data_IF_570108876286
#
_entry.id   IF_570108876286
#
_cell.length_a   1.000
_cell.length_b   1.000
_cell.length_c   1.000
_cell.angle_alpha   90.00
_cell.angle_beta   90.00
_cell.angle_gamma   90.00
#
_symmetry.space_group_name_H-M   'P 1'
#
loop_
_entity.id
_entity.type
_entity.pdbx_description
1 polymer ?
#
# COMPACT_ATOMS: atom_id res chain seq x y z
N UNK A 1 -53.95 17.38 -51.64
CA UNK A 1 -54.04 18.75 -51.07
C UNK A 1 -55.33 18.65 -51.05
N UNK A 2 -56.10 17.95 -49.93
CA UNK A 2 -57.22 18.59 -49.93
C UNK A 2 -57.96 17.31 -48.82
N UNK A 3 -58.20 17.70 -47.33
CA UNK A 3 -58.87 18.46 -46.55
C UNK A 3 -59.33 17.97 -45.50
N UNK A 4 -58.95 18.28 -44.07
CA UNK A 4 -59.68 17.07 -42.82
C UNK A 4 -60.73 17.83 -42.28
N UNK A 5 -61.04 18.75 -43.10
CA UNK A 5 -62.67 19.61 -42.74
C UNK A 5 -63.91 18.87 -42.74
N UNK A 6 -64.10 17.69 -43.96
CA UNK A 6 -65.31 17.24 -44.09
C UNK A 6 -66.21 16.21 -43.55
N UNK A 7 -64.93 15.65 -42.42
CA UNK A 7 -65.93 14.62 -41.91
C UNK A 7 -66.80 14.77 -40.46
N UNK A 8 -66.60 16.18 -40.20
CA UNK A 8 -66.82 16.51 -38.69
C UNK A 8 -68.14 17.30 -38.63
N UNK A 9 -69.16 16.71 -39.72
CA UNK A 9 -70.40 17.00 -39.02
C UNK A 9 -71.59 15.69 -38.88
N UNK A 10 -71.25 14.33 -38.83
CA UNK A 10 -72.00 13.31 -38.79
C UNK A 10 -71.68 12.32 -37.41
N UNK A 11 -71.16 13.04 -36.13
CA UNK A 11 -71.24 12.07 -34.81
C UNK A 11 -71.89 12.81 -33.67
N UNK A 12 -73.45 12.83 -34.10
CA UNK A 12 -73.94 12.60 -32.81
C UNK A 12 -73.38 11.57 -31.70
N UNK A 13 -72.53 12.29 -30.36
CA UNK A 13 -71.81 11.30 -29.50
C UNK A 13 -73.37 10.58 -28.70
N UNK A 14 -73.67 9.93 -28.95
CA UNK A 14 -74.44 9.03 -28.20
C UNK A 14 -73.66 8.60 -26.84
N UNK A 15 -73.72 8.73 -25.38
CA UNK A 15 -73.35 8.60 -24.28
C UNK A 15 -73.65 6.74 -23.85
N UNK A 16 -72.54 6.39 -24.24
CA UNK A 16 -72.98 4.50 -24.12
C UNK A 16 -73.26 4.47 -22.24
N UNK A 17 -74.63 3.59 -22.36
CA UNK A 17 -74.55 3.54 -20.87
C UNK A 17 -73.63 2.26 -20.20
N UNK A 18 -73.23 2.44 -18.96
CA UNK A 18 -72.60 1.37 -18.44
C UNK A 18 -72.32 0.05 -18.56
N UNK A 19 -73.42 -0.72 -19.13
CA UNK A 19 -74.40 -1.59 -19.52
C UNK A 19 -73.41 -2.11 -21.00
N UNK A 20 -73.39 -1.06 -22.09
CA UNK A 20 -72.83 -1.25 -23.01
C UNK A 20 -71.25 -1.57 -23.02
N UNK A 21 -70.54 -0.52 -21.82
CA UNK A 21 -69.07 -0.19 -21.63
C UNK A 21 -68.85 -1.49 -20.80
N UNK A 22 -69.48 -2.01 -20.52
CA UNK A 22 -69.50 -4.02 -20.05
C UNK A 22 -69.41 -5.08 -20.63
N UNK A 23 -70.47 -4.94 -21.64
CA UNK A 23 -70.17 -5.56 -22.90
C UNK A 23 -69.24 -5.54 -23.99
N UNK A 24 -68.75 -4.00 -24.19
CA UNK A 24 -67.11 -4.05 -24.79
C UNK A 24 -66.13 -4.66 -24.32
N UNK A 25 -66.33 -4.59 -23.07
CA UNK A 25 -65.08 -5.37 -21.88
C UNK A 25 -65.13 -6.56 -21.96
N UNK A 26 -66.23 -7.45 -22.15
CA UNK A 26 -66.14 -8.51 -22.36
C UNK A 26 -65.67 -9.13 -23.69
N UNK A 27 -66.23 -8.15 -24.92
CA UNK A 27 -65.57 -8.22 -26.23
C UNK A 27 -64.39 -8.29 -26.85
N UNK A 28 -63.78 -7.48 -26.28
CA UNK A 28 -62.25 -6.89 -25.86
C UNK A 28 -61.43 -8.02 -25.17
N UNK A 29 -61.77 -9.16 -24.57
CA UNK A 29 -60.82 -9.44 -23.98
C UNK A 29 -60.08 -11.07 -25.21
N UNK A 30 -59.15 -10.46 -25.43
CA UNK A 30 -58.30 -11.56 -26.42
C UNK A 30 -58.42 -12.89 -26.59
N UNK A 31 -58.95 -13.42 -27.15
CA UNK A 31 -59.24 -15.20 -27.05
C UNK A 31 -58.10 -15.50 -27.27
N UNK A 32 -57.35 -15.71 -26.26
CA UNK A 32 -56.02 -16.42 -26.35
C UNK A 32 -55.98 -17.94 -26.56
N UNK A 33 -55.92 -18.33 -27.68
CA UNK A 33 -55.27 -19.31 -27.90
C UNK A 33 -54.53 -20.39 -26.83
N UNK A 34 -55.27 -21.49 -26.71
CA UNK A 34 -55.04 -22.59 -25.42
C UNK A 34 -53.15 -22.94 -25.62
N UNK A 35 -52.63 -21.78 -25.45
CA UNK A 35 -50.82 -22.50 -25.32
C UNK A 35 -50.89 -23.75 -24.53
N UNK A 36 -50.50 -24.38 -24.87
CA UNK A 36 -50.28 -25.44 -24.44
C UNK A 36 -49.31 -25.46 -22.89
N UNK A 37 -49.68 -25.96 -21.91
CA UNK A 37 -48.92 -25.56 -20.95
C UNK A 37 -47.40 -25.82 -20.85
N UNK A 38 -46.91 -25.08 -21.23
CA UNK A 38 -44.95 -25.12 -21.54
C UNK A 38 -44.50 -24.90 -19.91
N UNK A 39 -44.12 -25.46 -19.26
CA UNK A 39 -43.37 -25.48 -17.60
C UNK A 39 -42.98 -23.96 -17.74
N UNK A 40 -42.68 -23.35 -17.31
CA UNK A 40 -41.82 -21.88 -17.19
C UNK A 40 -40.23 -22.16 -16.97
N UNK A 41 -39.78 -22.65 -18.12
CA UNK A 41 -38.23 -23.36 -18.47
C UNK A 41 -37.57 -22.34 -17.36
N UNK A 42 -37.47 -23.09 -16.63
CA UNK A 42 -36.80 -22.60 -15.35
C UNK A 42 -35.08 -23.18 -14.95
N UNK A 43 -33.77 -22.50 -15.68
CA UNK A 43 -32.62 -23.06 -15.75
C UNK A 43 -31.74 -23.02 -14.39
N UNK A 44 -32.52 -24.71 -14.28
CA UNK A 44 -31.14 -25.44 -13.05
C UNK A 44 -29.88 -25.52 -12.90
N UNK A 45 -29.23 -25.07 -11.71
CA UNK A 45 -27.25 -25.05 -11.66
C UNK A 45 -27.11 -26.40 -12.11
N UNK A 46 -27.61 -27.72 -11.38
CA UNK A 46 -27.28 -29.12 -11.97
C UNK A 46 -27.48 -29.13 -13.72
N UNK A 47 -28.76 -28.68 -14.11
CA UNK A 47 -29.12 -28.34 -15.51
C UNK A 47 -27.82 -27.98 -16.75
N UNK A 48 -27.86 -26.58 -16.13
CA UNK A 48 -26.48 -25.85 -16.79
C UNK A 48 -25.02 -26.52 -16.82
N UNK A 49 -24.56 -26.67 -15.68
CA UNK A 49 -23.44 -27.91 -15.33
C UNK A 49 -23.21 -28.92 -16.26
N UNK A 50 -24.34 -29.71 -16.37
CA UNK A 50 -24.27 -30.64 -17.08
C UNK A 50 -24.41 -30.55 -18.74
N UNK A 51 -25.18 -29.70 -18.88
CA UNK A 51 -25.30 -28.92 -20.30
C UNK A 51 -23.64 -29.00 -20.80
N UNK A 52 -23.18 -27.53 -20.00
CA UNK A 52 -21.45 -27.20 -19.95
C UNK A 52 -21.05 -28.56 -20.26
N UNK A 53 -21.19 -29.06 -19.68
CA UNK A 53 -20.13 -30.18 -19.30
C UNK A 53 -19.91 -31.31 -21.07
N UNK A 54 -21.05 -31.22 -21.15
CA UNK A 54 -21.47 -32.24 -22.80
C UNK A 54 -21.03 -31.41 -23.98
N UNK A 55 -20.88 -29.96 -23.26
CA UNK A 55 -20.75 -29.06 -24.33
C UNK A 55 -19.12 -29.40 -24.95
N UNK A 56 -18.70 -28.85 -23.58
CA UNK A 56 -16.84 -28.99 -23.50
C UNK A 56 -16.08 -30.43 -23.77
N UNK A 57 -17.25 -31.48 -23.83
CA UNK A 57 -16.91 -32.97 -23.71
C UNK A 57 -16.84 -32.73 -25.59
N UNK A 58 -17.89 -32.60 -26.40
CA UNK A 58 -18.25 -32.33 -28.02
C UNK A 58 -16.74 -31.42 -28.36
N UNK A 59 -16.59 -30.20 -27.78
CA UNK A 59 -15.84 -29.57 -28.49
C UNK A 59 -14.36 -30.09 -28.00
N UNK A 60 -13.83 -31.40 -27.14
CA UNK A 60 -12.67 -31.94 -27.08
C UNK A 60 -12.60 -33.25 -28.30
N UNK A 61 -13.65 -33.86 -28.19
CA UNK A 61 -13.71 -34.89 -29.51
C UNK A 61 -13.51 -34.53 -30.78
N UNK A 62 -14.33 -33.49 -31.16
CA UNK A 62 -13.86 -32.20 -32.18
C UNK A 62 -12.58 -32.05 -32.75
N UNK A 63 -11.82 -31.90 -31.30
CA UNK A 63 -10.22 -31.40 -31.66
C UNK A 63 -9.43 -31.91 -31.62
N UNK A 64 -9.57 -33.51 -31.10
CA UNK A 64 -8.63 -34.44 -30.86
C UNK A 64 -8.94 -35.42 -32.50
N UNK A 65 -10.23 -35.37 -33.16
CA UNK A 65 -9.73 -35.92 -34.25
C UNK A 65 -10.07 -35.22 -35.47
N UNK A 66 -10.30 -34.14 -35.41
CA UNK A 66 -9.57 -33.05 -36.40
C UNK A 66 -8.32 -32.75 -36.58
N UNK A 67 -7.43 -32.72 -37.53
CA UNK A 67 -6.41 -32.48 -37.97
C UNK A 67 -5.61 -31.13 -37.91
N UNK A 68 -6.69 -30.18 -38.09
CA UNK A 68 -6.66 -28.47 -38.37
C UNK A 68 -6.74 -28.28 -37.14
N UNK A 69 -5.90 -27.97 -36.36
CA UNK A 69 -5.77 -27.04 -35.04
C UNK A 69 -6.40 -25.82 -35.22
N UNK A 70 -6.01 -24.84 -36.17
CA UNK A 70 -6.59 -23.37 -36.23
C UNK A 70 -7.74 -23.42 -36.04
N UNK A 71 -8.43 -24.15 -37.10
CA UNK A 71 -9.83 -24.32 -37.80
C UNK A 71 -10.99 -25.14 -36.13
N UNK A 72 -10.43 -25.54 -35.97
CA UNK A 72 -10.55 -26.43 -34.30
C UNK A 72 -10.46 -25.66 -32.94
N UNK A 73 -9.95 -24.56 -33.14
CA UNK A 73 -9.46 -23.67 -32.24
C UNK A 73 -10.49 -22.23 -32.23
N UNK A 74 -10.55 -22.09 -33.51
CA UNK A 74 -11.51 -20.82 -34.14
C UNK A 74 -13.25 -21.38 -33.58
N UNK A 75 -13.44 -22.47 -33.77
CA UNK A 75 -15.09 -23.13 -33.48
C UNK A 75 -15.11 -22.79 -32.46
N UNK A 76 -14.09 -23.69 -31.19
CA UNK A 76 -13.90 -23.90 -29.68
C UNK A 76 -14.34 -21.99 -28.93
N UNK A 77 -13.59 -21.35 -29.93
CA UNK A 77 -14.21 -20.00 -29.59
C UNK A 77 -15.16 -19.18 -29.85
N UNK A 78 -15.81 -19.73 -30.97
CA UNK A 78 -16.60 -18.89 -31.72
C UNK A 78 -18.17 -19.56 -30.82
N UNK A 79 -18.52 -21.13 -30.04
CA UNK A 79 -18.78 -21.72 -29.66
C UNK A 79 -18.96 -21.30 -28.04
N UNK A 80 -17.86 -21.16 -27.53
CA UNK A 80 -17.91 -20.45 -25.95
C UNK A 80 -18.34 -19.27 -25.83
N UNK A 81 -17.68 -17.84 -26.74
CA UNK A 81 -18.54 -16.78 -27.06
C UNK A 81 -19.91 -16.67 -26.56
N UNK A 82 -20.34 -17.18 -27.75
CA UNK A 82 -22.07 -17.70 -27.42
C UNK A 82 -22.58 -17.93 -26.43
N UNK A 83 -21.65 -18.90 -25.60
CA UNK A 83 -21.93 -19.12 -24.28
C UNK A 83 -22.14 -18.36 -23.40
N UNK A 84 -21.52 -17.02 -23.02
CA UNK A 84 -21.12 -16.25 -22.42
C UNK A 84 -22.04 -16.06 -21.77
N UNK A 85 -23.18 -15.54 -21.91
CA UNK A 85 -24.08 -14.92 -21.22
C UNK A 85 -25.27 -16.10 -20.24
N UNK A 86 -25.12 -17.20 -20.99
CA UNK A 86 -25.67 -18.15 -19.96
C UNK A 86 -24.55 -18.96 -19.16
N UNK A 87 -23.53 -18.83 -19.33
CA UNK A 87 -22.26 -18.55 -18.38
C UNK A 87 -22.11 -17.88 -16.69
N UNK A 88 -22.26 -16.54 -17.51
CA UNK A 88 -22.95 -15.34 -16.75
C UNK A 88 -23.89 -15.76 -15.39
N UNK A 89 -25.47 -16.27 -15.87
CA UNK A 89 -26.40 -16.71 -15.55
C UNK A 89 -26.46 -17.75 -14.62
N UNK A 90 -25.59 -18.62 -14.97
CA UNK A 90 -24.88 -19.92 -14.30
C UNK A 90 -24.23 -19.99 -13.24
N UNK A 91 -23.01 -18.77 -13.47
CA UNK A 91 -22.12 -18.66 -12.30
C UNK A 91 -23.39 -17.30 -10.88
N UNK A 92 -24.06 -16.24 -11.72
CA UNK A 92 -24.92 -15.55 -10.39
C UNK A 92 -25.34 -16.89 -9.72
N UNK A 93 -26.27 -17.88 -10.58
CA UNK A 93 -27.00 -18.42 -9.57
C UNK A 93 -26.32 -19.82 -8.87
N UNK A 94 -24.95 -19.97 -8.94
CA UNK A 94 -23.68 -20.74 -8.04
C UNK A 94 -23.56 -19.78 -7.14
N UNK A 95 -23.22 -18.32 -7.53
CA UNK A 95 -22.93 -17.40 -6.55
C UNK A 95 -23.91 -16.82 -5.68
N UNK A 96 -24.81 -17.15 -5.53
CA UNK A 96 -26.01 -16.84 -4.68
C UNK A 96 -25.30 -17.18 -3.63
N UNK A 97 -24.35 -15.97 -2.59
CA UNK A 97 -23.50 -15.86 -1.92
C UNK A 97 -23.90 -16.70 -0.35
N UNK A 98 -23.80 -17.58 -0.05
CA UNK A 98 -23.14 -17.72 1.26
C UNK A 98 -21.99 -17.25 1.73
N UNK A 99 -22.49 -15.98 2.46
CA UNK A 99 -21.17 -14.88 2.76
C UNK A 99 -20.94 -16.26 3.82
N UNK A 100 -19.39 -16.58 3.83
CA UNK A 100 -18.90 -16.52 4.89
C UNK A 100 -18.62 -15.91 6.00
N UNK A 101 -18.45 -16.58 6.87
CA UNK A 101 -18.46 -16.09 8.18
C UNK A 101 -17.65 -15.32 8.42
N UNK A 102 -17.59 -14.17 9.32
CA UNK A 102 -16.08 -13.63 9.44
C UNK A 102 -15.27 -14.46 10.81
N UNK A 103 -15.97 -15.16 11.57
CA UNK A 103 -15.22 -16.65 12.16
C UNK A 103 -14.49 -17.30 11.32
N UNK A 104 -14.66 -17.87 10.33
CA UNK A 104 -13.84 -18.12 9.17
C UNK A 104 -12.40 -17.91 9.42
N UNK A 105 -12.35 -16.51 8.80
CA UNK A 105 -10.84 -15.34 9.12
C UNK A 105 -10.16 -15.66 10.67
N UNK A 106 -10.93 -15.46 11.55
CA UNK A 106 -10.17 -16.21 12.79
C UNK A 106 -9.89 -16.96 13.27
N UNK A 107 -10.33 -18.37 12.55
CA UNK A 107 -9.51 -19.71 13.28
C UNK A 107 -8.64 -19.79 13.31
N UNK A 108 -7.62 -20.36 14.58
CA UNK A 108 -6.23 -20.41 14.81
C UNK A 108 -5.51 -21.21 13.56
N UNK A 109 -4.95 -20.61 13.07
CA UNK A 109 -3.70 -21.96 12.31
C UNK A 109 -2.81 -22.34 13.26
N UNK A 110 -3.27 -23.13 13.96
CA UNK A 110 -2.83 -24.48 14.44
C UNK A 110 -3.00 -25.40 13.69
N UNK A 111 -1.74 -25.63 12.97
CA UNK A 111 -1.24 -26.86 12.42
C UNK A 111 -1.53 -26.80 10.82
N UNK A 112 -0.84 -25.70 9.92
CA UNK A 112 0.11 -26.21 9.11
C UNK A 112 1.39 -26.20 9.26
N UNK A 113 2.19 -27.12 9.28
CA UNK A 113 3.38 -27.84 9.52
C UNK A 113 4.22 -27.04 9.05
N UNK A 114 4.93 -26.00 9.19
CA UNK A 114 6.30 -25.74 8.98
C UNK A 114 7.12 -26.66 9.89
N UNK A 115 7.92 -27.39 9.77
CA UNK A 115 9.00 -27.80 10.08
C UNK A 115 9.99 -27.24 10.80
N UNK A 116 10.46 -27.24 12.35
CA UNK A 116 11.39 -26.09 12.78
C UNK A 116 12.42 -26.18 11.60
N UNK A 117 12.81 -24.71 11.17
CA UNK A 117 13.51 -24.75 10.54
C UNK A 117 13.34 -23.49 9.60
N UNK A 118 12.88 -23.67 8.39
CA UNK A 118 12.73 -22.52 7.27
C UNK A 118 11.90 -21.40 7.16
N UNK A 119 11.65 -20.86 7.65
CA UNK A 119 10.71 -18.98 7.94
C UNK A 119 10.80 -18.57 6.39
N UNK A 120 10.24 -19.40 5.35
CA UNK A 120 10.47 -19.16 4.38
C UNK A 120 10.45 -17.41 4.11
N UNK A 121 9.75 -16.51 4.41
CA UNK A 121 9.84 -15.16 4.34
C UNK A 121 9.97 -14.35 5.34
N UNK A 122 10.45 -13.10 5.55
CA UNK A 122 10.64 -12.47 6.42
C UNK A 122 10.54 -10.83 6.36
N UNK A 123 8.95 -10.49 5.80
CA UNK A 123 8.46 -9.79 5.69
C UNK A 123 7.21 -8.89 6.61
N UNK A 124 7.45 -7.30 7.56
CA UNK A 124 7.04 -6.88 7.96
C UNK A 124 5.35 -6.69 7.43
N UNK A 125 5.69 -6.37 6.56
CA UNK A 125 4.15 -5.80 5.85
C UNK A 125 3.94 -6.68 4.51
N UNK A 126 3.06 -7.53 3.93
CA UNK A 126 2.53 -7.66 2.77
C UNK A 126 1.39 -6.95 2.40
N UNK A 127 1.21 -6.31 1.39
CA UNK A 127 0.10 -5.57 0.81
C UNK A 127 0.00 -6.42 -0.45
N UNK A 128 -1.21 -6.91 -0.65
CA UNK A 128 -1.86 -7.93 -1.31
C UNK A 128 -3.58 -7.22 -1.91
N UNK A 129 -3.15 -6.20 -3.46
CA UNK A 129 -3.90 -5.68 -4.13
C UNK A 129 -4.46 -6.43 -4.85
N UNK A 130 -5.53 -7.66 -4.65
CA UNK A 130 -6.18 -8.57 -5.39
C UNK A 130 -7.27 -8.60 -6.35
N UNK A 131 -8.07 -7.24 -6.05
CA UNK A 131 -9.46 -7.11 -6.62
C UNK A 131 -9.24 -6.71 -7.95
N UNK A 132 -8.11 -6.73 -8.66
CA UNK A 132 -8.65 -6.30 -10.18
C UNK A 132 -8.39 -7.10 -11.49
N UNK A 133 -8.07 -8.42 -10.99
CA UNK A 133 -7.71 -9.94 -11.79
C UNK A 133 -9.20 -10.15 -12.55
N UNK A 134 -9.47 -9.52 -13.02
CA UNK A 134 -10.78 -9.97 -13.71
C UNK A 134 -9.96 -10.92 -14.74
N UNK A 135 -9.80 -12.49 -14.67
CA UNK A 135 -8.78 -13.65 -15.48
C UNK A 135 -9.96 -14.40 -15.95
N UNK A 136 -9.48 -15.32 -17.19
CA UNK A 136 -10.45 -16.21 -17.86
C UNK A 136 -11.12 -16.79 -16.97
N UNK A 137 -10.14 -17.14 -15.49
CA UNK A 137 -10.12 -18.47 -14.51
C UNK A 137 -11.39 -17.63 -13.25
N UNK A 138 -11.65 -16.54 -13.25
CA UNK A 138 -13.18 -15.51 -13.09
C UNK A 138 -12.66 -14.36 -11.34
N UNK A 139 -13.26 -14.59 -10.45
CA UNK A 139 -12.34 -13.17 -9.49
C UNK A 139 -11.85 -14.38 -8.51
N UNK A 140 -11.12 -13.96 -7.55
CA UNK A 140 -10.48 -14.10 -6.55
C UNK A 140 -11.34 -14.99 -5.73
N UNK A 141 -12.15 -15.58 -5.07
CA UNK A 141 -12.80 -16.23 -4.15
C UNK A 141 -12.41 -15.63 -2.94
N UNK A 142 -13.35 -15.53 -1.89
CA UNK A 142 -13.27 -15.11 -0.52
C UNK A 142 -12.30 -16.08 0.44
N UNK A 143 -12.81 -17.44 -0.24
CA UNK A 143 -12.16 -18.64 0.25
C UNK A 143 -10.93 -18.59 -0.27
N UNK A 144 -10.25 -17.93 -1.52
CA UNK A 144 -8.86 -17.93 -2.11
C UNK A 144 -7.92 -16.55 -1.50
N UNK A 145 -9.06 -15.60 -0.98
CA UNK A 145 -7.95 -15.07 -0.15
C UNK A 145 -7.88 -15.25 1.15
N UNK A 146 -8.37 -15.71 1.85
CA UNK A 146 -8.61 -15.96 3.19
C UNK A 146 -7.43 -16.93 2.91
N UNK A 147 -7.13 -17.92 2.17
CA UNK A 147 -5.57 -18.88 1.42
C UNK A 147 -5.09 -18.04 1.57
N UNK A 148 -4.58 -17.35 0.30
CA UNK A 148 -3.46 -16.69 0.33
C UNK A 148 -2.72 -15.69 1.57
N UNK A 149 -3.93 -15.05 2.64
CA UNK A 149 -3.30 -14.40 3.64
C UNK A 149 -2.90 -15.13 4.37
N UNK A 150 -3.41 -16.73 4.86
CA UNK A 150 -3.10 -17.43 5.52
C UNK A 150 -1.90 -18.04 5.15
N UNK A 151 -1.88 -18.61 4.02
CA UNK A 151 -0.41 -18.78 3.27
C UNK A 151 1.00 -17.73 3.41
N UNK A 152 0.68 -16.73 3.74
CA UNK A 152 1.76 -15.68 3.65
C UNK A 152 2.01 -15.59 5.21
N UNK A 153 1.03 -15.72 6.04
CA UNK A 153 1.05 -15.62 7.39
C UNK A 153 2.00 -16.45 8.06
N UNK A 154 1.62 -17.78 7.35
CA UNK A 154 2.37 -19.04 7.68
C UNK A 154 4.06 -18.95 6.81
N UNK A 155 3.76 -18.41 5.86
CA UNK A 155 5.31 -18.09 5.15
C UNK A 155 6.22 -17.35 6.20
N UNK A 156 5.49 -16.35 7.38
CA UNK A 156 6.49 -15.49 8.38
C UNK A 156 5.78 -14.21 8.27
N UNK A 157 5.68 -13.69 7.47
CA UNK A 157 4.80 -12.10 7.16
C UNK A 157 4.30 -12.18 8.35
N UNK A 158 4.52 -11.05 9.06
CA UNK A 158 3.77 -10.17 10.28
C UNK A 158 2.78 -9.63 10.59
N UNK A 159 2.47 -9.00 9.07
CA UNK A 159 1.07 -8.28 8.66
C UNK A 159 0.96 -8.45 7.34
N UNK A 160 -0.58 -8.82 6.70
CA UNK A 160 -0.43 -8.72 5.22
C UNK A 160 -2.20 -7.76 5.57
N UNK A 161 -2.11 -6.39 4.49
CA UNK A 161 -2.98 -5.56 3.98
C UNK A 161 -3.67 -6.28 2.66
N UNK A 162 -4.95 -6.88 2.97
CA UNK A 162 -5.58 -6.93 1.68
C UNK A 162 -7.40 -6.39 1.39
N UNK A 163 -7.36 -6.45 -0.01
CA UNK A 163 -8.28 -5.76 -0.48
C UNK A 163 -9.56 -6.88 -0.79
N UNK A 164 -10.65 -6.28 0.03
CA UNK A 164 -12.21 -7.27 -0.04
C UNK A 164 -12.58 -7.24 -1.46
N UNK A 165 -12.34 -6.02 -2.09
CA UNK A 165 -13.49 -6.10 -3.21
C UNK A 165 -12.87 -5.11 -4.09
N UNK A 166 -13.39 -4.83 -5.45
CA UNK A 166 -12.95 -3.54 -6.79
C UNK A 166 -12.79 -2.49 -5.85
N UNK A 167 -11.85 -1.35 -6.02
CA UNK A 167 -12.35 -0.16 -5.32
C UNK A 167 -11.88 0.45 -6.87
N UNK A 168 -11.99 1.59 -7.10
CA UNK A 168 -11.31 2.34 -8.02
C UNK A 168 -9.92 2.70 -8.05
N UNK A 169 -9.36 2.74 -9.27
CA UNK A 169 -7.80 2.84 -8.85
C UNK A 169 -7.40 4.26 -8.38
N UNK A 170 -8.39 5.58 -8.85
CA UNK A 170 -7.61 6.46 -8.25
C UNK A 170 -7.81 6.48 -6.67
N UNK A 171 -8.61 5.91 -6.32
CA UNK A 171 -9.13 5.78 -4.80
C UNK A 171 -7.73 4.82 -4.26
N UNK A 172 -7.80 3.90 -4.65
CA UNK A 172 -6.57 3.21 -4.31
C UNK A 172 -5.39 3.91 -3.98
N UNK A 173 -4.71 4.11 -5.10
CA UNK A 173 -3.51 5.36 -5.58
C UNK A 173 -3.62 6.19 -4.36
N UNK A 174 -5.07 6.91 -3.73
CA UNK A 174 -4.80 7.42 -2.91
C UNK A 174 -4.51 7.47 -1.89
N UNK A 175 -5.44 6.14 -0.85
CA UNK A 175 -5.21 5.48 0.17
C UNK A 175 -4.22 5.15 0.18
N UNK A 176 -3.53 4.34 -0.69
CA UNK A 176 -1.98 3.41 -0.31
C UNK A 176 -0.83 5.09 -0.12
N UNK A 177 -1.06 5.80 -0.90
CA UNK A 177 -0.37 6.97 -1.01
C UNK A 177 -0.44 7.51 0.20
N UNK A 178 -1.35 7.97 0.88
CA UNK A 178 -1.84 7.81 2.07
C UNK A 178 -0.95 7.34 3.06
N UNK A 179 -1.56 5.86 3.16
CA UNK A 179 -1.08 4.70 4.26
C UNK A 179 0.65 4.52 4.04
N UNK A 180 1.41 5.16 2.87
CA UNK A 180 2.87 4.74 3.16
C UNK A 180 3.47 5.77 3.93
N UNK A 181 2.32 7.09 2.99
CA UNK A 181 2.77 8.37 3.70
C UNK A 181 2.43 8.19 5.48
N UNK A 182 1.97 7.85 6.14
CA UNK A 182 1.40 7.43 7.31
C UNK A 182 2.32 6.44 7.93
N UNK A 183 2.79 5.79 7.58
CA UNK A 183 3.95 4.51 7.71
C UNK A 183 5.19 4.81 7.88
N UNK A 184 5.57 5.56 6.88
CA UNK A 184 7.13 6.44 6.94
C UNK A 184 7.17 7.67 8.06
N UNK A 185 6.18 8.19 8.52
CA UNK A 185 5.65 8.99 9.64
C UNK A 185 6.02 8.35 10.87
N UNK A 186 6.28 6.75 10.94
CA UNK A 186 6.25 6.01 11.82
C UNK A 186 5.08 5.93 12.63
N UNK A 187 4.01 6.26 12.05
CA UNK A 187 2.52 5.53 12.51
C UNK A 187 2.63 3.91 12.65
N UNK A 188 1.78 3.06 13.18
CA UNK A 188 1.55 1.81 13.03
C UNK A 188 0.88 1.72 12.41
N UNK A 189 0.75 0.57 11.79
CA UNK A 189 -0.10 0.05 10.81
C UNK A 189 -0.83 -0.01 10.47
N UNK A 190 -1.76 -0.35 11.63
CA UNK A 190 -3.62 0.03 12.54
C UNK A 190 -4.07 1.71 11.53
N UNK A 191 -2.97 2.48 12.83
CA UNK A 191 -3.43 3.84 12.59
C UNK A 191 -3.03 4.65 11.18
N UNK A 192 -2.31 3.92 10.53
CA UNK A 192 -1.79 4.19 9.31
C UNK A 192 -2.98 3.98 8.41
N UNK A 193 -3.44 2.68 8.15
CA UNK A 193 -4.90 2.36 7.53
C UNK A 193 -6.07 3.22 7.76
N UNK A 194 -6.01 3.57 9.31
CA UNK A 194 -7.49 4.23 9.65
C UNK A 194 -7.40 5.48 9.01
N UNK A 195 -5.83 6.75 8.96
CA UNK A 195 -5.85 7.96 8.19
C UNK A 195 -5.95 7.71 6.83
N UNK A 196 -5.30 6.58 6.23
CA UNK A 196 -5.31 6.52 4.73
C UNK A 196 -6.95 6.77 4.35
N UNK A 197 -7.82 5.26 4.81
CA UNK A 197 -9.29 5.54 4.66
C UNK A 197 -9.87 6.74 5.25
N UNK A 198 -9.36 7.35 5.95
CA UNK A 198 -10.00 8.99 6.31
C UNK A 198 -9.57 10.31 5.17
N UNK A 199 -8.67 9.72 4.84
CA UNK A 199 -7.94 10.96 3.51
C UNK A 199 -8.78 10.78 2.12
N UNK A 200 -9.71 9.31 1.43
CA UNK A 200 -10.05 8.73 1.31
C UNK A 200 -11.75 9.09 1.67
N UNK A 201 -12.16 9.18 2.51
CA UNK A 201 -13.51 9.41 2.91
C UNK A 201 -13.86 10.93 2.87
N UNK A 202 -12.67 11.71 3.20
CA UNK A 202 -12.70 13.56 3.13
C UNK A 202 -12.97 13.63 1.74
N UNK A 203 -12.48 13.20 0.96
CA UNK A 203 -12.60 13.52 -0.82
C UNK A 203 -13.83 13.04 -1.69
N UNK A 204 -14.76 13.97 -1.92
CA UNK A 204 -15.95 14.57 -2.39
C UNK A 204 -16.31 13.47 -3.23
N UNK A 205 -15.49 13.06 -4.48
CA UNK A 205 -15.33 11.98 -5.01
C UNK A 205 -15.42 10.55 -4.67
N UNK A 206 -14.81 10.54 -3.45
CA UNK A 206 -14.82 8.84 -3.16
C UNK A 206 -15.23 8.76 -1.83
N UNK A 207 -16.42 10.05 -1.37
CA UNK A 207 -16.45 9.64 0.31
C UNK A 207 -17.64 8.07 0.24
N UNK A 208 -18.12 7.62 -0.84
CA UNK A 208 -18.63 6.10 -0.43
C UNK A 208 -17.93 5.22 0.11
N UNK A 209 -18.44 5.06 1.25
CA UNK A 209 -17.58 3.41 1.84
C UNK A 209 -17.25 2.47 1.11
N UNK A 210 -17.70 1.71 -0.36
CA UNK A 210 -16.67 1.33 -1.24
C UNK A 210 -15.66 1.40 -1.85
N UNK A 211 -15.53 2.98 -1.78
CA UNK A 211 -14.31 3.32 -2.45
C UNK A 211 -13.07 3.12 -1.06
N UNK A 212 -13.31 2.77 0.06
CA UNK A 212 -12.15 2.74 1.26
C UNK A 212 -12.38 1.76 2.09
N UNK A 213 -13.89 1.34 2.88
CA UNK A 213 -13.31 0.32 3.47
C UNK A 213 -13.13 -1.03 3.30
N UNK A 214 -12.91 -1.04 1.89
CA UNK A 214 -12.45 -2.40 1.48
C UNK A 214 -11.44 -2.82 1.59
N UNK A 215 -10.33 -2.19 2.76
CA UNK A 215 -9.06 -2.83 2.78
C UNK A 215 -9.03 -3.33 4.20
N UNK A 216 -8.73 -4.32 4.72
CA UNK A 216 -8.43 -4.97 6.37
C UNK A 216 -6.91 -5.58 6.43
N UNK A 217 -6.45 -5.05 7.86
CA UNK A 217 -5.35 -5.56 8.26
C UNK A 217 -5.29 -6.99 8.74
N UNK A 218 -4.97 -8.21 8.23
CA UNK A 218 -4.42 -9.23 9.24
C UNK A 218 -3.16 -9.79 9.93
N UNK A 219 -3.18 -10.11 11.06
CA UNK A 219 -1.69 -9.73 11.91
C UNK A 219 -1.21 -9.47 12.79
N UNK A 220 0.09 -9.02 12.97
CA UNK A 220 0.47 -8.04 14.00
C UNK A 220 0.46 -6.65 14.03
N UNK A 221 0.29 -6.03 14.36
CA UNK A 221 0.22 -4.20 14.41
C UNK A 221 2.15 -3.30 14.60
N UNK A 222 2.30 -3.81 13.56
CA UNK A 222 3.69 -3.54 13.18
C UNK A 222 4.06 -2.03 12.81
N UNK A 223 5.00 -1.89 13.19
CA UNK A 223 5.14 -0.20 12.28
C UNK A 223 6.48 -0.50 11.48
N UNK A 224 6.08 0.56 10.19
CA UNK A 224 7.68 0.12 9.05
C UNK A 224 8.36 1.45 8.80
N UNK A 225 8.45 2.07 10.10
CA UNK A 225 9.46 3.09 10.13
C UNK A 225 10.65 2.78 11.19
N UNK A 226 11.92 2.50 10.10
CA UNK A 226 12.82 2.26 11.49
C UNK A 226 13.07 4.13 11.60
N UNK A 227 12.82 4.53 12.79
CA UNK A 227 13.32 5.85 13.11
C UNK A 227 14.92 6.08 12.89
N UNK A 228 15.87 4.80 12.88
CA UNK A 228 17.13 5.07 12.44
C UNK A 228 17.12 5.43 11.07
N UNK A 229 16.43 4.88 10.18
CA UNK A 229 15.96 5.66 8.76
C UNK A 229 15.64 7.17 8.54
N UNK A 230 14.83 7.29 9.38
CA UNK A 230 14.47 8.95 9.56
C UNK A 230 15.41 9.57 10.13
N UNK A 231 16.37 8.78 10.73
CA UNK A 231 17.66 9.65 11.33
C UNK A 231 18.76 9.77 10.11
N UNK A 232 19.09 9.10 9.40
CA UNK A 232 19.42 8.50 8.59
C UNK A 232 19.59 9.84 7.19
N UNK A 233 17.85 9.62 7.00
CA UNK A 233 17.66 10.77 5.74
C UNK A 233 18.06 12.03 6.02
N UNK A 234 17.30 12.62 7.43
CA UNK A 234 17.06 13.59 7.69
C UNK A 234 19.39 14.35 7.97
N UNK A 235 20.44 13.19 8.55
CA UNK A 235 21.24 13.49 8.56
C UNK A 235 21.78 14.06 6.66
N UNK A 236 21.52 13.24 6.28
CA UNK A 236 21.53 13.67 4.30
C UNK A 236 20.97 14.65 4.11
N UNK A 237 20.02 15.14 4.38
CA UNK A 237 19.25 16.54 4.54
C UNK A 237 20.29 17.30 5.00
N UNK A 238 20.56 17.40 5.88
CA UNK A 238 21.50 18.41 6.82
C UNK A 238 22.88 18.49 5.93
N UNK A 239 23.23 17.17 5.37
CA UNK A 239 24.71 17.71 4.54
C UNK A 239 24.68 18.25 3.26
N UNK A 240 23.49 18.35 3.05
CA UNK A 240 23.12 18.76 1.48
C UNK A 240 23.75 20.48 1.09
N UNK A 241 23.92 21.38 2.75
CA UNK A 241 24.54 22.47 2.79
C UNK A 241 25.56 22.51 3.74
N UNK A 242 27.22 21.54 3.21
CA UNK A 242 27.79 21.89 3.86
C UNK A 242 28.60 22.74 4.50
N UNK A 243 28.87 23.90 4.27
CA UNK A 243 29.48 25.19 4.71
C UNK A 243 28.50 25.51 5.78
N UNK A 244 27.07 25.41 5.75
CA UNK A 244 26.13 25.93 7.04
C UNK A 244 25.41 25.06 7.71
N UNK A 245 26.24 23.59 7.96
CA UNK A 245 25.46 22.43 8.29
C UNK A 245 26.12 22.02 9.86
N UNK A 246 27.03 22.46 9.98
CA UNK A 246 28.08 22.32 11.35
C UNK A 246 27.28 23.28 12.37
N UNK A 247 26.61 24.50 12.59
CA UNK A 247 25.89 25.20 13.49
C UNK A 247 24.69 24.55 13.24
N UNK A 248 24.06 23.86 12.33
CA UNK A 248 22.75 22.81 13.00
C UNK A 248 23.07 21.96 13.48
N UNK A 249 23.99 21.09 13.27
CA UNK A 249 24.24 19.73 13.76
C UNK A 249 25.20 20.10 15.20
N UNK A 250 25.57 21.39 15.57
CA UNK A 250 25.83 21.41 16.60
C UNK A 250 24.72 22.18 17.71
N UNK A 251 23.06 22.69 17.24
CA UNK A 251 22.20 23.01 17.77
C UNK A 251 21.48 22.14 18.65
N UNK A 252 21.79 20.97 17.11
CA UNK A 252 20.58 19.62 17.34
C UNK A 252 21.42 18.81 17.97
N UNK A 253 22.72 18.65 18.56
CA UNK A 253 23.76 17.82 19.57
C UNK A 253 23.44 18.52 20.46
N UNK A 254 23.60 19.72 20.62
CA UNK A 254 23.38 20.11 22.16
C UNK A 254 21.79 19.72 22.83
N UNK A 255 20.60 20.09 22.05
CA UNK A 255 19.21 19.49 22.42
C UNK A 255 19.43 18.14 22.39
N UNK A 256 19.89 17.31 22.25
CA UNK A 256 19.88 15.77 22.06
C UNK A 256 20.58 15.34 23.28
N UNK A 257 21.79 15.59 23.73
CA UNK A 257 22.63 15.65 25.13
C UNK A 257 21.68 16.53 26.15
N UNK A 258 21.67 17.94 25.77
CA UNK A 258 20.38 18.42 27.21
C UNK A 258 19.33 16.70 27.45
N UNK A 259 18.49 16.40 26.30
CA UNK A 259 17.78 15.35 26.46
C UNK A 259 18.65 14.23 27.13
N UNK A 260 19.87 13.45 27.01
CA UNK A 260 20.02 12.74 27.47
C UNK A 260 20.77 13.01 29.23
N UNK A 261 21.49 14.11 29.56
CA UNK A 261 21.66 14.73 30.94
C UNK A 261 20.15 14.69 31.93
N UNK A 262 19.14 14.59 31.24
CA UNK A 262 18.21 15.59 31.84
C UNK A 262 17.36 13.49 32.55
N UNK A 263 17.47 12.88 31.06
CA UNK A 263 17.25 11.43 31.62
C UNK A 263 17.79 10.66 32.64
N UNK A 264 19.51 10.46 32.51
CA UNK A 264 20.10 9.89 33.41
C UNK A 264 20.37 11.22 34.68
N UNK A 265 20.10 12.04 34.94
CA UNK A 265 19.25 12.55 36.19
C UNK A 265 18.22 12.22 36.96
N UNK A 266 17.51 11.68 36.20
CA UNK A 266 16.11 11.20 36.75
C UNK A 266 14.87 12.52 36.73
N UNK A 267 15.50 13.29 36.15
CA UNK A 267 14.31 14.04 35.79
C UNK A 267 13.42 14.69 35.03
N UNK A 268 11.98 14.16 35.40
CA UNK A 268 10.30 14.05 34.90
C UNK A 268 10.16 15.27 34.64
N UNK A 269 10.60 16.25 35.10
CA UNK A 269 9.71 17.36 34.23
C UNK A 269 9.49 17.51 33.59
N UNK A 270 8.56 18.06 32.64
CA UNK A 270 8.69 18.62 31.12
C UNK A 270 9.18 19.76 31.02
N UNK A 271 9.86 19.56 29.81
CA UNK A 271 11.17 20.75 29.76
C UNK A 271 10.40 21.09 27.89
N UNK A 272 10.41 22.07 27.80
CA UNK A 272 10.45 22.86 26.24
C UNK A 272 11.53 24.20 25.92
N UNK A 273 11.10 24.23 24.68
CA UNK A 273 11.73 25.22 24.07
C UNK A 273 10.91 25.78 22.79
N UNK A 274 11.27 27.14 22.61
CA UNK A 274 10.45 27.62 21.26
C UNK A 274 11.13 27.22 19.92
N UNK A 275 10.06 26.61 18.95
CA UNK A 275 10.83 26.46 17.78
C UNK A 275 11.45 27.63 16.86
N UNK A 276 11.02 28.70 16.81
CA UNK A 276 11.26 30.14 16.45
C UNK A 276 12.89 30.10 17.05
N UNK A 277 13.36 29.88 18.02
CA UNK A 277 14.34 29.85 18.58
C UNK A 277 15.79 29.20 17.89
N UNK A 278 14.86 27.74 18.25
CA UNK A 278 15.83 27.08 17.51
C UNK A 278 16.19 27.56 15.71
N UNK A 279 15.23 27.73 14.82
CA UNK A 279 15.42 28.30 13.92
C UNK A 279 16.12 29.51 13.48
N UNK A 280 16.77 30.31 14.76
CA UNK A 280 17.26 31.56 14.58
C UNK A 280 18.62 30.97 14.73
N UNK A 281 19.02 29.80 15.20
CA UNK A 281 20.11 29.13 15.53
C UNK A 281 20.64 28.47 14.69
N UNK A 282 19.95 27.51 13.65
CA UNK A 282 19.90 26.37 12.58
C UNK A 282 20.37 27.35 11.31
N UNK A 283 19.18 28.62 11.25
CA UNK A 283 19.26 29.05 9.98
C UNK A 283 18.62 28.33 8.95
N UNK A 284 18.80 28.72 8.02
CA UNK A 284 18.28 27.95 6.60
C UNK A 284 18.49 26.69 6.11
N UNK A 285 18.92 25.50 7.02
CA UNK A 285 19.33 24.21 7.16
C UNK A 285 18.03 23.41 7.15
N UNK A 286 18.30 22.42 5.76
CA UNK A 286 16.93 21.75 6.03
C UNK A 286 17.08 20.51 6.95
N UNK A 287 16.22 19.25 7.19
CA UNK A 287 16.24 18.10 7.89
C UNK A 287 16.55 18.19 9.03
N UNK A 288 16.81 19.21 9.69
CA UNK A 288 17.13 19.53 11.69
C UNK A 288 15.68 18.77 11.85
N UNK A 289 14.45 19.64 12.00
CA UNK A 289 13.23 18.61 12.54
C UNK A 289 13.45 17.43 12.50
N UNK A 290 13.42 17.13 11.30
CA UNK A 290 13.08 15.88 11.06
C UNK A 290 13.96 14.71 12.31
N UNK A 291 15.19 14.99 12.40
CA UNK A 291 16.31 15.06 12.83
C UNK A 291 15.85 14.74 14.57
N UNK A 292 15.33 16.00 14.95
CA UNK A 292 14.97 15.82 16.21
C UNK A 292 13.59 15.28 16.57
N UNK A 293 12.53 14.94 15.83
CA UNK A 293 11.52 14.12 15.56
C UNK A 293 11.65 12.67 15.65
N UNK A 294 13.01 12.16 14.65
CA UNK A 294 13.83 10.90 14.46
C UNK A 294 14.02 10.33 16.25
N UNK A 295 14.77 11.27 16.58
CA UNK A 295 15.06 11.06 18.61
C UNK A 295 13.68 11.02 19.39
N UNK A 296 12.65 11.88 18.85
CA UNK A 296 11.47 11.81 19.64
C UNK A 296 10.82 12.95 20.39
N UNK A 297 11.76 14.39 19.82
CA UNK A 297 11.38 15.48 19.98
C UNK A 297 10.09 15.30 19.88
N UNK A 298 9.17 15.95 20.56
CA UNK A 298 7.82 16.89 20.23
C UNK A 298 7.07 18.04 19.57
N UNK A 299 6.93 18.50 17.89
CA UNK A 299 7.16 19.87 18.36
C UNK A 299 5.37 20.20 18.05
N UNK A 300 4.63 20.96 18.83
CA UNK A 300 3.42 21.54 18.87
C UNK A 300 3.36 22.24 18.07
N UNK A 301 2.39 23.04 17.11
CA UNK A 301 1.85 24.41 16.98
C UNK A 301 1.59 25.03 17.88
N UNK A 302 1.58 26.57 17.66
CA UNK A 302 0.94 27.77 18.12
C UNK A 302 -0.21 27.85 18.39
N UNK A 303 -0.85 27.25 19.75
CA UNK A 303 -1.86 26.96 20.10
C UNK A 303 -2.18 28.21 21.61
N UNK A 304 -3.58 28.50 21.75
CA UNK A 304 -4.38 29.61 22.89
C UNK A 304 -2.98 30.08 24.06
N UNK A 305 -2.56 30.91 22.79
CA UNK A 305 -1.87 31.96 23.35
C UNK A 305 -0.23 31.55 23.58
N UNK A 306 0.52 30.12 23.13
CA UNK A 306 1.53 29.49 23.46
C UNK A 306 2.51 29.61 22.08
N UNK A 307 3.35 30.06 21.57
CA UNK A 307 4.20 29.72 20.73
C UNK A 307 4.40 28.52 20.42
N UNK A 308 4.59 28.33 19.05
CA UNK A 308 5.40 26.70 18.60
C UNK A 308 6.33 26.42 18.96
N UNK A 309 6.43 25.13 19.93
CA UNK A 309 7.27 24.54 20.82
C UNK A 309 7.55 23.39 20.47
N UNK A 310 8.80 23.27 21.22
CA UNK A 310 9.63 21.60 21.03
C UNK A 310 9.50 21.23 22.43
N UNK A 311 9.41 20.04 22.47
CA UNK A 311 9.11 19.62 24.04
C UNK A 311 10.56 18.57 23.81
N UNK A 312 11.36 18.35 24.75
CA UNK A 312 12.32 17.21 24.90
C UNK A 312 11.68 15.49 25.69
N UNK A 313 12.50 14.86 24.69
CA UNK A 313 12.29 13.45 25.34
C UNK A 313 12.68 13.10 26.60
N UNK A 314 11.75 12.04 27.33
CA UNK A 314 12.15 12.17 28.79
C UNK A 314 12.47 10.59 29.14
N UNK A 315 12.84 9.86 27.90
CA UNK A 315 13.07 8.58 28.11
C UNK A 315 13.91 7.92 26.63
N UNK A 316 14.82 7.23 26.69
CA UNK A 316 15.49 6.99 26.04
C UNK A 316 16.01 5.43 25.64
N UNK A 317 14.18 5.02 24.76
CA UNK A 317 14.13 3.96 24.63
C UNK A 317 14.52 3.32 23.03
N UNK A 318 15.51 2.19 23.68
CA UNK A 318 16.41 1.32 22.32
C UNK A 318 17.67 2.64 22.10
N UNK A 319 17.70 3.26 23.17
CA UNK A 319 19.37 4.22 23.35
C UNK A 319 19.42 5.01 21.78
N UNK A 320 18.40 5.52 21.62
CA UNK A 320 18.14 6.09 20.18
C UNK A 320 18.31 7.70 20.11
N UNK A 321 18.60 8.32 21.35
CA UNK A 321 19.03 9.40 21.69
C UNK A 321 20.27 9.42 21.69
N UNK A 322 21.06 8.36 22.68
CA UNK A 322 22.56 8.10 22.60
C UNK A 322 23.12 7.53 21.35
N UNK A 323 22.72 6.86 20.17
CA UNK A 323 22.94 6.67 19.32
C UNK A 323 23.41 8.28 17.94
N UNK A 324 21.77 8.89 18.21
CA UNK A 324 22.06 10.23 17.30
C UNK A 324 23.11 10.82 17.66
N UNK A 325 23.21 10.98 19.12
CA UNK A 325 24.37 11.81 19.92
C UNK A 325 25.54 11.28 19.33
N UNK A 326 26.52 10.06 19.41
CA UNK A 326 27.16 9.56 18.69
C UNK A 326 27.39 9.83 17.32
N UNK A 327 26.41 10.02 16.30
CA UNK A 327 26.27 10.35 15.18
C UNK A 327 26.75 11.58 14.96
N UNK A 328 26.00 12.39 15.43
CA UNK A 328 25.72 13.74 15.73
C UNK A 328 27.73 14.58 16.04
N UNK A 329 28.11 13.66 16.67
CA UNK A 329 30.21 14.27 17.27
C UNK A 329 30.68 13.42 16.14
N UNK A 330 30.46 11.99 15.41
CA UNK A 330 30.99 11.80 14.58
C UNK A 330 31.07 12.90 13.58
N UNK A 331 29.92 12.80 12.87
CA UNK A 331 29.86 14.36 12.12
C UNK A 331 30.95 15.38 12.37
N UNK A 332 30.58 16.23 13.59
CA UNK A 332 31.44 16.99 13.94
C UNK A 332 32.70 16.94 14.27
N UNK A 333 33.63 15.58 14.44
CA UNK A 333 34.48 15.41 14.03
C UNK A 333 35.38 15.47 12.94
N UNK A 334 34.49 15.43 11.69
CA UNK A 334 35.11 15.33 10.54
C UNK A 334 35.59 16.69 9.89
N UNK A 335 36.51 16.79 9.41
CA UNK A 335 37.23 17.96 8.44
C UNK A 335 36.03 18.13 7.42
N UNK A 336 36.12 19.84 6.86
CA UNK A 336 35.20 20.31 5.71
C UNK A 336 35.32 19.80 4.94
N UNK A 337 36.77 19.21 4.20
CA UNK A 337 36.63 18.69 3.16
C UNK A 337 35.72 17.23 3.23
N UNK A 338 36.06 16.72 4.08
CA UNK A 338 35.58 15.27 4.69
C UNK A 338 33.94 15.67 4.23
N UNK A 339 33.77 16.31 5.03
CA UNK A 339 31.85 16.96 4.59
C UNK A 339 31.32 17.42 3.07
N UNK A 340 32.15 18.11 2.66
CA UNK A 340 31.94 18.27 1.60
C UNK A 340 32.33 16.96 0.45
N UNK A 341 32.82 15.84 0.67
CA UNK A 341 33.15 14.90 -0.14
C UNK A 341 31.71 14.27 0.23
N UNK A 342 31.45 14.16 1.22
CA UNK A 342 30.29 13.18 2.21
C UNK A 342 28.65 14.07 1.38
N UNK A 343 28.67 15.21 1.02
CA UNK A 343 27.60 16.00 0.13
C UNK A 343 27.55 15.69 -1.20
N UNK A 344 28.64 15.48 -2.17
CA UNK A 344 28.27 14.77 -3.27
C UNK A 344 27.83 13.04 -2.56
N UNK A 345 28.16 12.31 -2.64
CA UNK A 345 28.62 10.86 -2.43
C UNK A 345 26.89 10.33 -2.00
N UNK A 346 25.92 11.53 -1.28
CA UNK A 346 24.66 11.41 -1.05
C UNK A 346 23.74 11.27 -2.30
N UNK A 347 24.33 11.85 -3.44
CA UNK A 347 23.64 11.52 -4.56
C UNK A 347 24.12 10.40 -5.39
N UNK A 348 24.82 9.21 -4.91
CA UNK A 348 25.40 8.01 -5.13
C UNK A 348 25.47 6.92 -4.25
N UNK A 349 24.26 6.62 -3.35
CA UNK A 349 23.84 5.81 -2.35
C UNK A 349 24.46 4.57 -2.79
N UNK A 350 24.49 3.96 -3.86
CA UNK A 350 24.62 2.30 -4.08
C UNK A 350 26.30 2.42 -4.43
N UNK A 351 27.18 3.06 -4.20
CA UNK A 351 28.11 3.22 -3.67
C UNK A 351 28.66 2.87 -2.23
N UNK A 352 27.63 2.67 -1.32
CA UNK A 352 28.08 3.21 0.25
C UNK A 352 28.73 1.84 0.49
N UNK A 353 27.92 0.51 0.44
CA UNK A 353 28.66 -0.53 0.83
C UNK A 353 30.11 -1.00 0.46
N UNK A 354 30.17 -0.58 -0.77
CA UNK A 354 31.87 -0.58 -0.91
C UNK A 354 32.76 0.30 -0.02
N UNK A 355 32.54 1.87 -0.45
CA UNK A 355 32.97 2.38 0.80
C UNK A 355 32.99 2.26 2.22
N UNK A 356 32.47 1.63 2.60
CA UNK A 356 31.97 0.75 3.67
C UNK A 356 33.49 0.07 3.99
N UNK A 357 33.20 -1.31 2.79
CA UNK A 357 33.95 -2.39 2.75
C UNK A 357 35.54 -1.73 2.78
N UNK A 358 35.75 -0.74 1.93
CA UNK A 358 37.15 -0.51 2.08
C UNK A 358 37.08 0.42 3.28
N UNK A 359 36.70 1.44 4.32
CA UNK A 359 37.23 1.72 5.27
C UNK A 359 37.20 0.59 6.30
N UNK A 360 36.16 -0.17 6.30
CA UNK A 360 36.62 -1.56 7.42
C UNK A 360 37.64 -2.27 7.29
N UNK A 361 38.23 -2.61 5.91
CA UNK A 361 39.58 -3.00 5.64
C UNK A 361 40.57 -2.30 5.80
N UNK A 362 40.47 -0.69 6.18
CA UNK A 362 41.68 0.07 6.57
C UNK A 362 42.08 0.27 7.85
N UNK A 363 40.97 -0.16 8.97
CA UNK A 363 40.47 -0.01 10.24
C UNK A 363 41.27 -1.42 10.70
N UNK A 364 40.54 -2.80 9.72
CA UNK A 364 41.32 -3.66 10.62
C UNK A 364 42.33 -3.94 10.01
N UNK A 365 43.32 -3.61 9.34
CA UNK A 365 45.01 -3.02 8.97
C UNK A 365 45.67 -2.64 10.18
N UNK A 366 44.43 -1.60 10.72
CA UNK A 366 45.59 -0.51 11.68
C UNK A 366 45.03 -1.41 13.29
N UNK A 367 44.47 -2.26 13.06
CA UNK A 367 44.12 -2.99 14.22
C UNK A 367 45.20 -4.61 14.25
N UNK A 368 45.67 -4.73 13.12
CA UNK A 368 46.53 -5.99 13.07
C UNK A 368 48.17 -5.54 13.05
N UNK A 369 48.62 -4.34 12.53
CA UNK A 369 49.78 -3.61 12.37
C UNK A 369 50.01 -2.94 13.69
N UNK A 370 50.78 -3.41 14.29
CA UNK A 370 51.45 -2.17 15.87
C UNK A 370 52.43 -1.15 14.78
N UNK A 371 51.78 -0.19 15.25
CA UNK A 371 52.06 1.18 14.78
C UNK A 371 53.37 1.88 14.24
N UNK A 372 54.00 0.37 13.55
CA UNK A 372 55.18 0.70 12.93
C UNK A 372 55.50 1.00 11.46
N UNK A 373 54.58 0.60 10.91
CA UNK A 373 54.27 1.22 9.24
C UNK A 373 53.56 2.43 8.80
N UNK A 374 54.11 3.90 8.21
CA UNK A 374 53.53 4.78 8.79
C UNK A 374 52.86 4.77 7.58
N UNK A 375 51.91 3.80 6.46
CA UNK A 375 51.33 3.84 5.81
C UNK A 375 50.80 2.71 5.33
N UNK A 376 49.54 2.27 5.12
CA UNK A 376 48.92 1.45 4.18
C UNK A 376 48.00 1.72 3.08
N UNK A 377 48.46 0.73 2.17
CA UNK A 377 48.16 0.24 1.09
C UNK A 377 47.21 -0.58 1.08
N UNK A 378 46.17 0.05 0.27
CA UNK A 378 44.74 -0.62 -0.05
C UNK A 378 44.43 -0.75 -1.22
N UNK A 379 44.10 -2.20 -1.85
CA UNK A 379 43.53 -1.45 -3.41
C UNK A 379 41.66 -0.81 -3.52
N UNK A 380 41.77 0.08 -4.66
CA UNK A 380 40.43 0.86 -4.76
C UNK A 380 40.12 0.14 -5.57
N UNK A 381 38.97 -0.13 -6.06
CA UNK A 381 38.27 -0.15 -7.46
C UNK A 381 38.23 0.91 -7.84
N UNK A 382 38.85 0.92 -9.38
CA UNK A 382 38.63 2.16 -9.89
C UNK A 382 37.46 2.54 -10.44
N UNK A 383 36.07 1.67 -10.75
CA UNK A 383 34.68 2.27 -10.52
C UNK A 383 34.50 3.29 -9.52
N UNK A 384 35.01 2.65 -8.35
CA UNK A 384 34.30 3.58 -7.13
C UNK A 384 35.33 4.78 -6.91
N UNK A 385 36.73 5.18 -7.25
CA UNK A 385 37.56 6.07 -7.18
C UNK A 385 36.76 7.33 -8.36
N UNK A 386 36.15 6.83 -9.71
CA UNK A 386 35.42 7.87 -10.36
C UNK A 386 34.18 8.12 -9.64
N UNK A 387 33.60 7.96 -9.07
CA UNK A 387 32.21 8.19 -8.84
C UNK A 387 32.73 9.68 -7.49
N UNK A 388 32.29 10.62 -8.18
CA UNK A 388 32.11 12.12 -7.44
C UNK A 388 31.80 11.63 -6.02
N UNK A 389 32.56 12.70 -5.50
CA UNK A 389 32.74 12.35 -4.08
C UNK A 389 33.63 11.38 -3.18
N UNK A 390 33.48 10.66 -3.79
CA UNK A 390 34.72 9.08 -3.17
C UNK A 390 35.69 8.95 -3.14
N UNK A 391 36.91 9.88 -4.36
CA UNK A 391 37.95 10.15 -4.31
C UNK A 391 38.58 11.30 -3.32
N UNK A 392 37.68 12.22 -3.36
CA UNK A 392 37.50 13.51 -2.22
C UNK A 392 37.64 12.79 -0.74
N UNK A 393 36.76 12.15 -0.61
CA UNK A 393 36.72 11.48 0.63
C UNK A 393 37.74 10.62 1.16
N UNK A 394 37.97 9.77 0.04
CA UNK A 394 39.25 8.71 0.54
C UNK A 394 40.48 9.50 0.53
N UNK A 395 40.57 11.07 -0.14
CA UNK A 395 41.99 11.56 0.39
C UNK A 395 41.71 12.49 1.89
N UNK A 396 40.54 12.76 1.96
CA UNK A 396 40.74 13.77 2.84
C UNK A 396 40.69 12.54 4.41
N UNK A 397 40.27 11.61 4.45
CA UNK A 397 40.64 10.79 5.68
C UNK A 397 42.15 10.49 5.85
#
# INVERSE_FOLDING_TARGET
MESIEEVLDDAEIEELSNDELQELAQNLSPKFDSEQDNPSRTFTTKSMATAFRRIQEGLQMVTDEYPEVERSARVHRTVMEGLTCYYEIYKEKKSAAKQPTIRTFFQPVAAMVTREGDKIMSARLVVVNSSHTRDYHGWASSDGLIGLTRALLAAGAQCVLVSLWPVPDTATKILLRAFYSALLQGLRVSRALAEAMLTVQHTKHFAHPANWSGFMLVGADVRLSNKVALMGQALCELLKTPDKCRDALRVTLHLVEKSLQRIHRGQKNAMYTTQKSIENKVGHVSGWKDLLMSVGFRFEPASNGIPSSVFFPQSDPEERLTQCSASLQALLGLTSTTLNALSKLIANIGVADDIIGVIRQVIGQFTMKNIETESIEIPINVKLWRVPGCHELLASL
#
